data_IF_960168983389
#
_entry.id   IF_960168983389
#
_cell.length_a   1.000
_cell.length_b   1.000
_cell.length_c   1.000
_cell.angle_alpha   90.00
_cell.angle_beta   90.00
_cell.angle_gamma   90.00
#
_symmetry.space_group_name_H-M   'P 1'
#
loop_
_entity.id
_entity.type
_entity.pdbx_description
1 polymer ?
#
# COMPACT_ATOMS: atom_id res chain seq x y z
N UNK A 1 -19.40 -34.20 -12.93
CA UNK A 1 -19.26 -32.50 -13.13
C UNK A 1 -18.10 -32.27 -13.27
N UNK A 2 -16.83 -31.87 -14.00
CA UNK A 2 -15.37 -31.69 -13.86
C UNK A 2 -15.08 -30.10 -13.01
N UNK A 3 -14.46 -30.07 -12.11
CA UNK A 3 -13.80 -28.88 -11.69
C UNK A 3 -14.00 -27.72 -12.49
N UNK A 4 -13.20 -28.05 -13.45
CA UNK A 4 -13.41 -26.81 -14.12
C UNK A 4 -14.18 -26.65 -15.10
N UNK A 5 -15.46 -27.54 -15.41
CA UNK A 5 -16.40 -26.62 -15.88
C UNK A 5 -17.56 -26.05 -14.93
N UNK A 6 -17.33 -26.44 -13.47
CA UNK A 6 -17.99 -25.62 -12.97
C UNK A 6 -17.10 -23.71 -12.79
N UNK A 7 -15.75 -23.69 -12.64
CA UNK A 7 -15.39 -22.71 -12.73
C UNK A 7 -15.59 -22.11 -14.00
N UNK A 8 -15.25 -22.34 -14.85
CA UNK A 8 -15.78 -21.35 -16.29
C UNK A 8 -17.15 -21.14 -16.10
N UNK A 9 -18.19 -21.82 -15.43
CA UNK A 9 -19.37 -20.84 -15.73
C UNK A 9 -19.52 -19.22 -14.80
N UNK A 10 -18.38 -19.52 -14.02
CA UNK A 10 -17.71 -18.04 -13.68
C UNK A 10 -17.67 -16.39 -14.15
N UNK A 11 -18.56 -15.45 -14.02
CA UNK A 11 -18.70 -14.73 -15.25
C UNK A 11 -18.59 -12.95 -13.93
N UNK A 12 -17.97 -12.65 -14.70
CA UNK A 12 -17.88 -10.90 -13.53
C UNK A 12 -19.03 -9.82 -14.19
N UNK A 13 -19.29 -10.16 -15.44
CA UNK A 13 -21.00 -9.23 -16.08
C UNK A 13 -21.14 -8.22 -14.81
N UNK A 14 -21.29 -8.51 -13.96
CA UNK A 14 -22.22 -7.74 -13.11
C UNK A 14 -21.42 -6.99 -11.78
N UNK A 15 -20.09 -7.20 -12.25
CA UNK A 15 -19.32 -6.34 -10.91
C UNK A 15 -19.24 -4.83 -11.49
N UNK A 16 -19.87 -4.03 -10.38
CA UNK A 16 -19.70 -2.69 -10.46
C UNK A 16 -18.14 -2.54 -9.52
N UNK A 17 -17.37 -1.85 -10.63
CA UNK A 17 -15.73 -1.22 -10.00
C UNK A 17 -15.88 0.23 -10.41
N UNK A 18 -15.04 0.59 -9.51
CA UNK A 18 -14.41 2.18 -9.94
C UNK A 18 -13.55 1.45 -10.85
N UNK A 19 -12.60 2.71 -11.73
CA UNK A 19 -11.10 2.33 -12.45
C UNK A 19 -9.87 3.34 -11.38
N UNK A 20 -9.36 2.18 -11.46
CA UNK A 20 -7.54 2.56 -10.57
C UNK A 20 -6.60 3.18 -11.89
N UNK A 21 -6.25 4.06 -11.39
CA UNK A 21 -5.14 4.15 -11.62
C UNK A 21 -3.61 3.42 -12.14
N UNK A 22 -3.59 2.05 -11.68
CA UNK A 22 -3.08 1.39 -12.54
C UNK A 22 -3.86 -0.02 -13.15
N UNK A 23 -3.47 -0.40 -13.98
CA UNK A 23 -3.86 -0.95 -14.76
C UNK A 23 -3.28 -2.22 -15.38
N UNK A 24 -3.36 -3.71 -15.83
CA UNK A 24 -2.70 -4.67 -16.30
C UNK A 24 -2.21 -4.22 -17.37
N UNK A 25 -1.09 -4.14 -17.91
CA UNK A 25 -1.03 -3.68 -19.48
C UNK A 25 -0.24 -4.76 -20.21
N UNK A 26 0.30 -6.05 -19.05
CA UNK A 26 1.40 -7.04 -19.95
C UNK A 26 0.32 -8.30 -19.90
N UNK A 27 0.34 -8.79 -20.48
CA UNK A 27 -0.08 -10.27 -21.07
C UNK A 27 0.10 -11.52 -20.24
N UNK A 28 1.43 -11.16 -19.30
CA UNK A 28 1.96 -12.66 -18.23
C UNK A 28 2.23 -11.36 -17.09
N UNK A 29 1.39 -11.34 -15.97
CA UNK A 29 1.23 -10.07 -14.98
C UNK A 29 1.12 -11.26 -13.55
N UNK A 30 2.27 -10.64 -12.43
CA UNK A 30 2.25 -10.91 -11.46
C UNK A 30 1.36 -10.02 -10.31
N UNK A 31 0.22 -9.65 -9.86
CA UNK A 31 -0.20 -8.82 -8.65
C UNK A 31 -0.04 -8.96 -7.45
N UNK A 32 0.60 -8.35 -6.73
CA UNK A 32 1.23 -8.16 -5.08
C UNK A 32 0.39 -7.26 -4.98
N UNK A 33 0.71 -7.07 -3.63
CA UNK A 33 -0.02 -6.47 -2.57
C UNK A 33 -0.76 -6.52 -1.61
N UNK A 34 -1.03 -5.44 -0.26
CA UNK A 34 -1.90 -6.08 1.09
C UNK A 34 -3.06 -6.57 0.13
N UNK A 35 -3.77 -7.31 1.44
CA UNK A 35 -4.82 -8.07 1.23
C UNK A 35 -6.00 -6.99 1.64
N UNK A 36 -6.98 -6.69 0.54
CA UNK A 36 -8.02 -5.39 0.30
C UNK A 36 -7.44 -4.72 -0.13
N UNK A 37 -6.54 -4.21 -0.66
CA UNK A 37 -6.12 -3.34 -1.49
C UNK A 37 -6.79 -3.17 -3.06
N UNK A 38 -7.69 -4.12 -3.75
CA UNK A 38 -8.33 -4.20 -4.90
C UNK A 38 -7.82 -4.87 -5.71
N UNK A 39 -6.95 -5.83 -5.49
CA UNK A 39 -6.59 -6.60 -6.67
C UNK A 39 -6.90 -7.54 -7.05
N UNK A 40 -8.19 -8.27 -6.65
CA UNK A 40 -9.01 -8.94 -7.15
C UNK A 40 -10.22 -7.97 -8.19
N UNK A 41 -10.35 -6.82 -7.79
CA UNK A 41 -11.54 -5.66 -8.56
C UNK A 41 -10.56 -5.48 -9.76
N UNK A 42 -9.14 -4.59 -10.02
CA UNK A 42 -8.25 -4.77 -11.06
C UNK A 42 -8.55 -5.98 -11.88
N UNK A 43 -8.17 -7.83 -11.46
CA UNK A 43 -8.25 -8.56 -12.33
C UNK A 43 -9.83 -8.85 -12.83
N UNK A 44 -10.72 -8.01 -12.37
CA UNK A 44 -11.91 -8.19 -13.39
C UNK A 44 -12.71 -6.94 -14.14
N UNK A 45 -11.74 -5.65 -13.81
CA UNK A 45 -11.76 -5.10 -14.82
C UNK A 45 -11.16 -5.54 -16.07
N UNK A 46 -9.55 -6.03 -15.71
CA UNK A 46 -9.16 -6.28 -17.01
C UNK A 46 -9.78 -7.72 -17.81
N UNK A 47 -10.82 -8.57 -16.78
CA UNK A 47 -11.64 -9.50 -17.73
C UNK A 47 -12.17 -8.85 -18.37
N UNK A 48 -13.07 -7.44 -17.79
CA UNK A 48 -14.53 -7.27 -18.52
C UNK A 48 -14.27 -6.70 -19.70
N UNK A 49 -12.77 -6.81 -20.67
CA UNK A 49 -12.57 -6.63 -21.70
C UNK A 49 -12.70 -7.86 -22.69
N UNK A 50 -12.81 -9.33 -22.01
CA UNK A 50 -12.99 -10.70 -22.74
C UNK A 50 -14.78 -11.10 -22.60
N UNK A 51 -14.78 -11.76 -23.39
CA UNK A 51 -16.04 -13.01 -23.22
C UNK A 51 -15.95 -13.63 -22.21
N UNK A 52 -17.27 -14.13 -21.69
CA UNK A 52 -16.92 -15.32 -20.08
C UNK A 52 -16.55 -16.48 -20.51
N UNK A 53 -16.17 -16.63 -22.08
CA UNK A 53 -15.87 -17.88 -22.61
C UNK A 53 -14.22 -18.15 -23.47
N UNK A 54 -13.78 -16.65 -22.92
CA UNK A 54 -11.99 -16.64 -23.36
C UNK A 54 -11.49 -16.56 -22.12
N UNK A 55 -11.77 -16.62 -20.98
CA UNK A 55 -11.04 -16.45 -19.73
C UNK A 55 -11.58 -17.76 -18.58
N UNK A 56 -10.15 -18.26 -17.76
CA UNK A 56 -10.58 -19.08 -16.80
C UNK A 56 -10.47 -18.57 -15.10
N UNK A 57 -10.77 -18.48 -14.67
CA UNK A 57 -10.71 -17.51 -13.70
C UNK A 57 -10.74 -18.47 -12.14
N UNK A 58 -9.16 -19.32 -11.61
CA UNK A 58 -9.12 -19.87 -10.74
C UNK A 58 -9.07 -19.04 -9.24
N UNK A 59 -9.66 -19.47 -7.97
CA UNK A 59 -9.23 -18.44 -7.18
C UNK A 59 -8.87 -20.24 -5.98
N UNK A 60 -7.10 -19.80 -5.53
CA UNK A 60 -7.02 -21.29 -4.64
C UNK A 60 -7.58 -20.87 -3.23
N UNK A 61 -8.27 -19.63 -2.48
CA UNK A 61 -8.75 -19.50 -1.72
C UNK A 61 -10.13 -20.47 -1.68
N UNK A 62 -10.72 -20.90 -2.98
CA UNK A 62 -11.70 -21.43 -2.46
C UNK A 62 -11.65 -22.99 -2.19
N UNK A 63 -12.45 -23.52 -1.17
CA UNK A 63 -11.74 -24.83 -1.21
C UNK A 63 -11.92 -25.79 -1.97
N UNK A 64 -12.78 -25.59 -2.67
CA UNK A 64 -13.40 -26.68 -3.90
C UNK A 64 -12.22 -26.61 -5.04
N UNK A 65 -11.28 -25.72 -5.18
CA UNK A 65 -10.36 -25.55 -6.55
C UNK A 65 -9.26 -26.47 -5.63
N UNK A 66 -9.23 -27.42 -5.50
CA UNK A 66 -7.95 -28.79 -4.88
C UNK A 66 -6.84 -28.77 -6.73
N UNK A 67 -5.77 -27.83 -6.15
CA UNK A 67 -4.41 -27.90 -7.08
C UNK A 67 -4.02 -29.38 -7.59
N UNK A 68 -4.14 -30.26 -7.40
CA UNK A 68 -3.76 -31.93 -7.76
C UNK A 68 -5.14 -32.04 -8.53
N UNK A 69 -6.21 -31.69 -8.49
CA UNK A 69 -7.37 -32.09 -9.74
C UNK A 69 -7.21 -30.86 -10.51
N UNK A 70 -6.87 -29.58 -10.72
CA UNK A 70 -6.78 -28.81 -11.74
C UNK A 70 -5.37 -29.01 -12.38
N UNK A 71 -4.55 -29.15 -11.76
CA UNK A 71 -3.52 -29.49 -12.83
C UNK A 71 -3.44 -30.79 -13.21
N UNK A 72 -3.99 -32.05 -12.93
CA UNK A 72 -4.01 -32.84 -14.00
C UNK A 72 -4.78 -32.28 -15.67
N UNK A 73 -5.59 -31.68 -15.47
CA UNK A 73 -7.08 -31.21 -16.54
C UNK A 73 -6.98 -30.05 -17.29
N UNK A 74 -5.99 -29.41 -16.64
CA UNK A 74 -5.31 -27.50 -17.13
C UNK A 74 -5.09 -27.17 -18.46
N UNK A 75 -4.29 -28.14 -18.97
CA UNK A 75 -3.71 -28.13 -20.43
C UNK A 75 -4.85 -28.59 -21.54
N UNK A 76 -5.24 -29.53 -21.26
CA UNK A 76 -6.22 -29.97 -21.80
C UNK A 76 -7.39 -29.02 -21.91
N UNK A 77 -7.84 -28.68 -20.61
CA UNK A 77 -9.03 -28.07 -20.79
C UNK A 77 -8.77 -26.39 -21.71
N UNK A 78 -8.10 -26.11 -21.28
CA UNK A 78 -7.48 -24.73 -21.94
C UNK A 78 -7.76 -25.34 -23.52
N UNK A 79 -6.97 -26.01 -24.59
CA UNK A 79 -6.93 -26.27 -25.95
C UNK A 79 -7.91 -26.74 -26.21
N UNK A 80 -9.21 -27.50 -25.40
CA UNK A 80 -10.20 -27.43 -25.65
C UNK A 80 -11.55 -26.59 -25.66
N UNK A 81 -11.60 -25.38 -24.66
CA UNK A 81 -12.20 -24.29 -24.86
C UNK A 81 -11.82 -22.56 -25.50
N UNK A 82 -10.40 -23.51 -26.17
CA UNK A 82 -9.88 -22.25 -26.96
C UNK A 82 -9.46 -21.02 -25.41
N UNK A 83 -8.79 -21.30 -24.34
CA UNK A 83 -9.06 -20.07 -23.10
C UNK A 83 -7.88 -19.52 -23.83
N UNK A 84 -7.90 -18.00 -23.32
CA UNK A 84 -6.90 -16.87 -23.84
C UNK A 84 -6.29 -16.23 -22.61
N UNK A 85 -7.14 -16.36 -21.76
CA UNK A 85 -6.69 -15.70 -20.15
C UNK A 85 -6.69 -16.55 -19.50
N UNK A 86 -5.34 -16.88 -18.63
CA UNK A 86 -6.11 -17.97 -17.55
C UNK A 86 -5.70 -16.83 -15.80
N UNK A 87 -6.39 -17.12 -14.92
CA UNK A 87 -6.24 -16.15 -13.53
C UNK A 87 -6.39 -17.08 -12.74
N UNK A 88 -4.83 -16.85 -11.89
CA UNK A 88 -4.72 -17.80 -11.22
C UNK A 88 -4.77 -17.12 -9.94
N UNK A 89 -5.88 -16.67 -8.68
CA UNK A 89 -5.62 -15.88 -7.67
C UNK A 89 -5.51 -16.80 -6.14
N UNK A 90 -4.89 -15.94 -5.41
CA UNK A 90 -4.12 -16.42 -4.08
C UNK A 90 -3.37 -17.52 -4.77
N UNK A 91 -2.26 -17.53 -5.61
CA UNK A 91 -1.88 -18.69 -6.30
C UNK A 91 -0.33 -18.94 -5.22
N UNK A 92 -0.25 -20.14 -4.67
CA UNK A 92 0.81 -20.53 -4.56
C UNK A 92 1.80 -21.22 -4.90
N UNK A 93 1.79 -21.53 -6.15
CA UNK A 93 2.93 -22.01 -7.41
C UNK A 93 3.01 -23.87 -6.91
N UNK A 94 1.48 -24.08 -6.40
CA UNK A 94 1.19 -25.82 -6.44
C UNK A 94 1.25 -26.28 -7.74
N UNK A 95 0.78 -25.75 -8.72
CA UNK A 95 0.33 -26.55 -10.06
C UNK A 95 1.73 -25.69 -11.45
N UNK A 96 1.98 -26.45 -12.21
CA UNK A 96 2.92 -26.15 -13.21
C UNK A 96 1.91 -25.13 -14.18
N UNK A 97 2.31 -23.97 -14.58
CA UNK A 97 2.23 -22.97 -15.36
C UNK A 97 1.80 -23.56 -16.72
N UNK A 98 0.81 -23.17 -17.72
CA UNK A 98 0.77 -23.94 -18.77
C UNK A 98 1.37 -23.18 -20.16
N UNK A 99 2.02 -23.93 -20.92
CA UNK A 99 2.77 -23.44 -21.67
C UNK A 99 2.19 -22.52 -22.92
N UNK A 100 1.09 -22.83 -23.26
CA UNK A 100 0.16 -22.33 -24.43
C UNK A 100 -0.46 -21.67 -24.37
N UNK A 101 -1.06 -20.62 -23.75
CA UNK A 101 -1.75 -19.60 -22.85
C UNK A 101 -1.55 -18.64 -23.69
N UNK A 102 -2.69 -16.95 -23.71
CA UNK A 102 -2.21 -15.95 -24.52
C UNK A 102 -1.30 -15.04 -23.45
N UNK A 103 -2.29 -15.45 -22.13
CA UNK A 103 -1.92 -14.55 -21.21
C UNK A 103 -2.34 -15.38 -19.84
N UNK A 104 -1.26 -14.85 -18.81
CA UNK A 104 -1.43 -15.28 -17.24
C UNK A 104 -1.71 -14.29 -16.37
N UNK A 105 -2.65 -14.01 -15.61
CA UNK A 105 -2.92 -13.35 -14.38
C UNK A 105 -2.55 -13.77 -13.41
N UNK A 106 -1.44 -13.91 -12.42
CA UNK A 106 -1.09 -14.28 -11.12
C UNK A 106 -1.39 -13.37 -10.24
N UNK A 107 -2.17 -13.45 -8.59
CA UNK A 107 -2.32 -12.66 -7.28
C UNK A 107 -1.79 -13.53 -6.59
N UNK A 108 -0.73 -13.64 -5.79
CA UNK A 108 0.19 -14.10 -4.91
C UNK A 108 0.34 -13.16 -3.97
N UNK A 109 1.12 -13.70 -2.75
CA UNK A 109 1.68 -13.21 -1.32
C UNK A 109 3.36 -13.85 -1.32
N UNK A 110 3.34 -14.46 -2.32
CA UNK A 110 4.96 -15.35 -2.41
C UNK A 110 5.95 -14.14 -2.84
N UNK A 111 7.27 -14.44 -2.49
CA UNK A 111 8.23 -13.38 -3.39
C UNK A 111 9.01 -14.24 -4.47
N UNK A 112 8.00 -14.50 -5.69
CA UNK A 112 8.75 -14.96 -6.56
C UNK A 112 8.69 -14.12 -7.93
N UNK A 113 9.94 -14.48 -8.94
CA UNK A 113 10.38 -13.64 -9.49
C UNK A 113 9.78 -14.76 -10.88
N UNK A 114 8.99 -14.47 -11.97
CA UNK A 114 9.08 -15.19 -13.01
C UNK A 114 9.44 -14.66 -14.28
N UNK A 115 10.29 -15.55 -15.04
CA UNK A 115 10.72 -14.96 -16.34
C UNK A 115 9.45 -14.68 -17.19
N UNK A 116 9.68 -13.72 -18.11
CA UNK A 116 8.68 -12.99 -19.02
C UNK A 116 7.29 -12.25 -18.02
N UNK A 117 7.50 -12.31 -16.71
CA UNK A 117 6.24 -11.62 -15.91
C UNK A 117 6.71 -10.63 -15.65
N UNK A 118 5.81 -9.76 -15.87
CA UNK A 118 5.66 -7.81 -15.26
C UNK A 118 5.05 -8.06 -13.40
N UNK A 119 5.67 -7.85 -12.97
CA UNK A 119 5.20 -7.46 -11.46
C UNK A 119 4.74 -5.71 -11.27
N UNK A 120 3.11 -5.51 -10.44
CA UNK A 120 2.96 -4.53 -10.35
C UNK A 120 2.17 -4.65 -8.55
N UNK A 121 1.93 -4.01 -8.22
CA UNK A 121 2.09 -3.63 -6.76
C UNK A 121 0.75 -2.98 -6.78
N UNK A 122 -0.61 -3.61 -5.90
CA UNK A 122 -1.71 -2.51 -6.28
C UNK A 122 -2.00 -2.19 -4.07
N UNK A 123 -1.58 -1.10 -3.99
CA UNK A 123 -1.80 -0.44 -2.76
C UNK A 123 -2.89 -0.07 -2.53
N UNK A 124 -2.96 0.61 -1.35
CA UNK A 124 -4.63 1.28 -0.55
C UNK A 124 -4.94 3.02 -2.07
N UNK A 125 -5.40 3.40 -1.50
CA UNK A 125 -5.80 4.72 -2.90
C UNK A 125 -4.76 5.70 -2.61
N UNK A 126 -4.51 6.23 -3.34
CA UNK A 126 -4.16 7.26 -2.97
C UNK A 126 -5.37 8.28 -2.66
N UNK A 127 -5.32 9.77 -2.09
CA UNK A 127 -6.44 10.53 -2.15
C UNK A 127 -7.14 11.06 -3.67
N UNK A 128 -6.45 11.39 -4.58
CA UNK A 128 -7.10 11.36 -5.98
C UNK A 128 -8.24 10.16 -5.95
N UNK A 129 -7.49 8.90 -6.44
CA UNK A 129 -8.49 7.35 -6.37
C UNK A 129 -9.39 7.70 -5.23
N UNK A 130 -9.21 8.14 -4.01
CA UNK A 130 -10.08 8.43 -2.98
C UNK A 130 -11.05 8.54 -3.39
N UNK A 131 -11.24 10.02 -3.93
CA UNK A 131 -12.08 11.12 -3.81
C UNK A 131 -13.51 10.26 -5.49
N UNK A 132 -12.44 9.83 -5.95
CA UNK A 132 -13.23 9.15 -7.31
C UNK A 132 -13.95 8.09 -6.80
N UNK A 133 -13.62 7.11 -5.69
CA UNK A 133 -14.16 6.53 -5.01
C UNK A 133 -15.54 6.55 -4.28
N UNK A 134 -15.27 7.93 -3.18
CA UNK A 134 -16.55 8.41 -2.32
C UNK A 134 -17.37 9.15 -3.06
N UNK A 135 -18.43 8.43 -3.25
CA UNK A 135 -19.72 9.08 -4.01
C UNK A 135 -20.53 9.39 -2.74
N UNK A 136 -20.33 9.25 -1.55
CA UNK A 136 -21.13 9.59 -0.36
C UNK A 136 -21.08 10.81 -0.05
N UNK A 137 -19.72 11.46 -0.08
CA UNK A 137 -19.49 12.98 0.24
C UNK A 137 -19.48 14.11 -0.32
N UNK A 138 -20.34 15.12 -0.98
CA UNK A 138 -20.33 15.91 -2.07
C UNK A 138 -19.25 16.90 -2.18
N UNK A 139 -18.07 17.08 -0.86
CA UNK A 139 -17.37 18.11 -0.70
C UNK A 139 -15.73 17.17 -0.79
N UNK A 140 -14.74 17.57 -1.30
CA UNK A 140 -13.38 17.49 -1.25
C UNK A 140 -12.86 17.39 0.23
N UNK A 141 -13.23 18.36 1.28
CA UNK A 141 -13.17 18.19 2.70
C UNK A 141 -13.73 17.19 3.36
N UNK A 142 -15.00 17.07 3.40
CA UNK A 142 -15.43 16.10 3.77
C UNK A 142 -14.96 14.70 3.48
N UNK A 143 -14.76 13.82 2.67
CA UNK A 143 -13.90 13.39 1.79
C UNK A 143 -12.65 13.18 2.32
N UNK A 144 -11.70 14.23 2.84
CA UNK A 144 -11.08 14.19 3.10
C UNK A 144 -10.52 13.80 4.88
N UNK A 145 -11.88 14.35 5.67
CA UNK A 145 -12.10 14.07 6.87
C UNK A 145 -12.48 12.24 7.45
N UNK A 146 -13.01 11.99 6.35
CA UNK A 146 -13.05 10.45 6.57
C UNK A 146 -11.62 9.46 6.02
N UNK A 147 -10.80 10.08 4.59
CA UNK A 147 -9.63 9.59 4.82
C UNK A 147 -9.11 9.61 5.28
N UNK A 148 -8.52 10.69 5.98
CA UNK A 148 -7.86 10.78 7.24
C UNK A 148 -8.38 9.79 8.27
N UNK A 149 -9.60 9.63 8.97
CA UNK A 149 -10.20 8.95 9.71
C UNK A 149 -10.32 7.59 9.66
N UNK A 150 -10.63 7.24 8.33
CA UNK A 150 -10.64 5.53 8.15
C UNK A 150 -9.74 5.31 7.30
N UNK A 151 -8.90 5.78 6.71
CA UNK A 151 -7.76 5.02 5.60
C UNK A 151 -8.18 4.85 4.28
N UNK A 152 -7.56 4.32 3.50
CA UNK A 152 -7.41 4.28 2.28
C UNK A 152 -7.59 2.67 1.65
N UNK A 153 -8.53 1.90 2.14
CA UNK A 153 -8.73 0.76 1.72
C UNK A 153 -10.39 0.70 0.91
N UNK A 154 -10.55 0.20 -0.34
CA UNK A 154 -11.62 0.55 -1.39
C UNK A 154 -12.51 0.24 -0.42
N UNK A 155 -12.55 -1.08 0.23
CA UNK A 155 -13.56 -1.62 1.11
C UNK A 155 -14.48 -0.54 1.96
N UNK A 156 -13.15 -0.12 2.67
CA UNK A 156 -13.72 0.87 3.55
C UNK A 156 -14.84 2.28 3.45
N UNK A 157 -14.78 2.61 2.52
CA UNK A 157 -15.75 3.84 1.60
C UNK A 157 -16.95 3.59 2.37
N UNK A 158 -17.37 2.44 1.45
CA UNK A 158 -18.52 2.00 1.32
C UNK A 158 -19.31 1.71 2.62
N UNK A 159 -18.27 0.99 3.83
CA UNK A 159 -18.62 0.17 4.75
C UNK A 159 -19.69 1.29 5.92
N UNK A 160 -20.02 0.95 6.60
CA UNK A 160 -20.82 1.38 7.72
C UNK A 160 -20.14 2.59 8.78
N UNK A 161 -19.96 3.45 8.84
CA UNK A 161 -18.96 4.24 9.60
C UNK A 161 -18.63 4.08 11.26
N UNK A 162 -19.77 3.44 11.98
CA UNK A 162 -19.36 2.74 12.98
C UNK A 162 -18.73 1.26 13.17
N UNK A 163 -18.19 0.69 11.83
CA UNK A 163 -17.82 -0.62 12.00
C UNK A 163 -16.40 -0.30 10.80
N UNK A 164 -16.01 1.05 10.39
CA UNK A 164 -14.88 0.93 9.81
C UNK A 164 -13.64 0.71 10.57
N UNK A 165 -13.32 1.27 11.94
CA UNK A 165 -12.32 0.94 12.87
C UNK A 165 -12.13 -0.26 13.01
N UNK A 166 -13.32 -0.95 13.18
CA UNK A 166 -13.13 -2.84 13.64
C UNK A 166 -12.56 -3.69 12.16
N UNK A 167 -13.44 -3.01 11.25
CA UNK A 167 -12.94 -3.81 10.00
C UNK A 167 -11.62 -3.61 9.59
N UNK A 168 -11.17 -2.52 9.45
CA UNK A 168 -9.69 -2.23 9.45
C UNK A 168 -8.49 -3.22 10.13
N UNK A 169 -9.40 -3.23 11.67
CA UNK A 169 -8.34 -4.24 12.08
C UNK A 169 -8.57 -5.58 11.84
N UNK A 170 -9.77 -6.02 11.50
CA UNK A 170 -9.70 -7.06 10.94
C UNK A 170 -8.90 -7.51 9.52
N UNK A 171 -8.96 -6.68 8.62
CA UNK A 171 -8.22 -6.87 7.52
C UNK A 171 -6.76 -6.38 7.63
N UNK A 172 -6.25 -5.75 8.76
CA UNK A 172 -4.82 -5.90 9.29
C UNK A 172 -4.41 -7.80 9.76
N UNK A 173 -5.40 -8.38 10.24
CA UNK A 173 -4.95 -9.64 10.62
C UNK A 173 -4.92 -10.76 9.77
N UNK A 174 -5.29 -10.10 8.40
CA UNK A 174 -5.39 -11.18 7.33
C UNK A 174 -3.88 -10.78 6.80
N UNK A 175 -3.12 -9.99 7.09
CA UNK A 175 -1.62 -10.22 6.87
C UNK A 175 -0.71 -11.30 7.45
N UNK A 176 -1.39 -11.46 8.69
CA UNK A 176 -0.62 -12.54 9.79
C UNK A 176 -1.29 -13.97 9.82
N UNK A 177 -0.41 -15.12 9.58
CA UNK A 177 -0.53 -16.51 9.43
C UNK A 177 -0.79 -16.99 10.87
N UNK A 178 0.06 -15.99 11.80
CA UNK A 178 -0.41 -16.17 13.11
C UNK A 178 -0.43 -15.27 14.01
N UNK A 179 -0.43 -15.63 15.58
CA UNK A 179 -0.93 -14.59 16.80
C UNK A 179 0.36 -13.99 16.42
N UNK A 180 2.13 -14.36 16.69
CA UNK A 180 3.13 -13.82 16.32
C UNK A 180 3.04 -12.97 16.02
N UNK A 181 2.87 -13.30 14.75
CA UNK A 181 3.25 -11.92 13.61
C UNK A 181 1.97 -10.94 13.45
N UNK A 182 0.75 -11.10 14.14
CA UNK A 182 0.46 -10.38 14.61
C UNK A 182 0.80 -8.96 15.66
N UNK A 183 1.05 -9.87 16.39
CA UNK A 183 2.05 -9.12 17.84
C UNK A 183 3.19 -7.77 16.80
N UNK A 184 4.16 -8.90 15.74
CA UNK A 184 4.88 -8.54 15.71
C UNK A 184 4.38 -7.09 14.88
N UNK A 185 3.29 -7.08 13.63
CA UNK A 185 2.78 -5.88 12.82
C UNK A 185 2.24 -4.92 13.74
N UNK A 186 1.38 -5.07 14.90
CA UNK A 186 0.95 -4.38 15.87
C UNK A 186 2.12 -3.18 16.83
N UNK A 187 2.99 -4.05 16.53
CA UNK A 187 3.97 -3.43 16.90
C UNK A 187 4.87 -2.19 16.16
N UNK A 188 4.95 -2.59 14.72
CA UNK A 188 5.59 -1.63 13.70
C UNK A 188 4.66 -0.64 13.55
N UNK A 189 3.42 -1.14 13.50
CA UNK A 189 2.27 0.06 13.36
C UNK A 189 2.16 0.88 14.42
N UNK A 190 2.50 0.84 16.09
CA UNK A 190 2.50 1.78 16.81
C UNK A 190 4.00 2.63 16.83
N UNK A 191 4.90 2.12 16.13
CA UNK A 191 6.19 2.71 15.99
C UNK A 191 6.21 3.44 14.78
N UNK A 192 5.83 4.00 13.96
CA UNK A 192 5.17 4.56 12.28
C UNK A 192 5.62 5.86 12.46
N UNK A 193 6.09 6.41 11.24
CA UNK A 193 6.63 7.70 11.89
C UNK A 193 7.72 7.97 12.99
N UNK A 194 8.27 6.93 13.34
CA UNK A 194 9.58 6.78 14.30
C UNK A 194 10.86 6.19 14.11
N UNK A 195 11.54 6.60 14.09
CA UNK A 195 12.94 6.01 13.55
C UNK A 195 13.87 5.03 14.61
N UNK A 196 12.69 4.17 14.79
CA UNK A 196 13.20 2.77 15.76
C UNK A 196 14.45 1.32 14.34
N UNK A 197 15.05 1.07 15.21
CA UNK A 197 15.74 0.09 14.30
C UNK A 197 14.84 -1.42 14.56
N UNK A 198 15.32 -2.08 13.88
CA UNK A 198 14.39 -3.63 13.69
C UNK A 198 15.03 -4.32 15.14
N UNK A 199 16.19 -3.98 15.63
CA UNK A 199 17.03 -4.49 16.76
C UNK A 199 16.20 -4.02 18.37
N UNK A 200 16.25 -3.08 17.91
CA UNK A 200 15.36 -1.98 19.05
C UNK A 200 13.63 -2.67 19.43
N UNK A 201 13.41 -2.61 18.47
CA UNK A 201 11.72 -3.49 18.06
C UNK A 201 11.43 -5.10 18.60
N UNK A 202 12.60 -5.69 17.93
CA UNK A 202 12.85 -6.59 18.31
C UNK A 202 12.73 -6.98 20.01
N UNK A 203 13.79 -6.49 20.48
CA UNK A 203 14.27 -6.29 22.36
C UNK A 203 13.06 -5.85 22.92
N UNK A 204 12.09 -4.94 22.69
CA UNK A 204 11.31 -4.71 22.85
C UNK A 204 10.01 -5.81 22.73
N UNK A 205 9.74 -6.42 22.07
CA UNK A 205 8.77 -6.96 21.66
C UNK A 205 9.08 -9.01 22.46
N UNK A 206 10.73 -9.08 22.82
CA UNK A 206 10.96 -10.57 23.46
C UNK A 206 10.53 -10.58 24.94
N UNK A 207 10.68 -9.02 25.42
CA UNK A 207 10.03 -8.72 27.11
C UNK A 207 8.44 -9.38 26.97
N UNK A 208 8.40 -9.24 25.98
CA UNK A 208 6.76 -9.84 25.97
C UNK A 208 6.39 -11.08 25.96
N UNK A 209 6.77 -11.75 24.63
CA UNK A 209 6.78 -12.99 23.64
C UNK A 209 8.01 -13.85 23.86
N UNK A 210 7.79 -14.94 23.88
CA UNK A 210 9.20 -15.95 23.43
C UNK A 210 9.41 -16.13 21.80
N UNK A 211 10.21 -15.27 21.42
CA UNK A 211 10.69 -15.00 20.31
C UNK A 211 12.09 -15.33 19.74
N UNK A 212 12.45 -15.74 18.33
CA UNK A 212 13.56 -15.72 18.12
C UNK A 212 13.92 -14.74 17.72
N UNK A 213 15.18 -14.61 16.82
CA UNK A 213 15.69 -13.11 16.27
C UNK A 213 15.15 -13.23 15.00
N UNK A 214 15.49 -14.44 14.11
CA UNK A 214 15.35 -14.62 12.46
C UNK A 214 14.04 -14.90 12.11
N UNK A 215 13.03 -15.37 13.36
CA UNK A 215 11.25 -15.29 12.99
C UNK A 215 11.11 -13.64 12.85
N UNK A 216 11.54 -12.95 13.72
CA UNK A 216 10.81 -11.06 13.70
C UNK A 216 11.38 -10.79 12.40
N UNK A 217 12.91 -10.75 12.28
CA UNK A 217 13.44 -10.38 11.23
C UNK A 217 12.67 -10.97 9.79
N UNK A 218 12.68 -11.98 9.91
CA UNK A 218 11.84 -13.12 8.69
C UNK A 218 10.52 -12.06 8.40
N UNK A 219 9.82 -12.20 9.65
CA UNK A 219 8.63 -11.60 9.61
C UNK A 219 8.59 -10.15 9.03
N UNK A 220 9.12 -8.96 9.59
CA UNK A 220 9.55 -7.76 9.07
C UNK A 220 9.53 -7.68 7.21
N UNK A 221 10.63 -8.54 7.22
CA UNK A 221 11.11 -8.69 5.37
C UNK A 221 9.69 -9.23 4.31
N UNK A 222 9.39 -10.03 5.02
CA UNK A 222 8.03 -10.21 4.56
C UNK A 222 6.58 -9.20 4.37
N UNK A 223 6.45 -8.45 5.73
CA UNK A 223 5.49 -7.23 5.61
C UNK A 223 6.26 -6.31 4.29
N UNK A 224 7.56 -6.34 4.12
CA UNK A 224 8.22 -4.95 3.53
C UNK A 224 7.92 -5.06 1.74
N UNK A 225 8.06 -6.56 1.80
CA UNK A 225 7.96 -7.23 0.64
C UNK A 225 6.82 -7.21 0.23
N UNK A 226 5.77 -7.51 0.93
CA UNK A 226 3.93 -7.36 0.43
C UNK A 226 3.74 -5.62 0.77
N UNK A 227 4.19 -4.90 1.14
CA UNK A 227 4.13 -3.66 0.91
C UNK A 227 3.09 -2.72 2.38
N UNK A 228 3.15 -3.91 3.14
CA UNK A 228 2.47 -4.35 4.56
C UNK A 228 2.49 -2.65 5.07
N UNK A 229 4.61 -3.24 5.32
CA UNK A 229 5.43 -1.94 6.61
C UNK A 229 6.68 -1.90 5.22
N UNK A 230 6.88 -0.61 5.53
CA UNK A 230 7.53 0.24 4.45
C UNK A 230 8.87 0.74 5.65
N UNK A 231 10.17 0.96 4.88
CA UNK A 231 11.33 1.53 5.78
C UNK A 231 11.85 2.10 5.00
N UNK A 232 11.17 3.59 4.89
CA UNK A 232 12.26 5.06 4.97
C UNK A 232 13.66 4.95 4.83
N UNK A 233 14.98 4.75 3.85
CA UNK A 233 16.33 5.51 4.61
C UNK A 233 16.10 6.97 4.93
N UNK A 234 17.46 6.95 5.61
CA UNK A 234 18.18 8.22 5.48
C UNK A 234 19.04 8.71 4.03
N UNK A 235 19.35 9.50 3.38
CA UNK A 235 19.89 9.76 2.37
C UNK A 235 21.17 9.54 2.40
N UNK A 236 21.80 9.10 1.47
CA UNK A 236 23.54 9.07 1.41
C UNK A 236 23.71 7.97 3.00
N UNK A 237 23.03 7.14 3.71
CA UNK A 237 23.09 6.52 4.99
C UNK A 237 22.54 5.42 4.80
N UNK A 238 22.77 4.31 4.39
CA UNK A 238 21.28 3.01 4.27
C UNK A 238 21.72 2.26 5.36
N UNK A 239 22.89 2.04 6.30
CA UNK A 239 22.86 1.73 7.40
C UNK A 239 22.37 2.35 8.91
N UNK A 240 21.79 3.87 8.60
CA UNK A 240 21.24 3.99 8.98
C UNK A 240 19.96 3.58 9.86
N UNK A 241 19.35 4.26 11.11
CA UNK A 241 17.96 3.76 11.25
C UNK A 241 16.70 4.12 10.62
N UNK A 242 15.83 3.46 9.94
CA UNK A 242 14.95 3.84 8.89
C UNK A 242 13.82 4.25 9.66
N UNK A 243 13.12 5.07 9.13
CA UNK A 243 11.53 5.69 9.69
C UNK A 243 10.71 4.30 9.18
N UNK A 244 9.75 4.21 9.94
CA UNK A 244 8.42 3.12 9.40
C UNK A 244 7.16 3.61 9.12
N UNK A 245 6.79 3.17 7.85
CA UNK A 245 5.46 3.44 8.08
C UNK A 245 4.56 2.36 7.34
N UNK A 246 3.43 2.62 7.53
CA UNK A 246 2.17 1.14 7.12
C UNK A 246 1.52 1.98 6.06
N UNK A 247 0.79 0.55 5.33
CA UNK A 247 0.27 1.12 4.09
C UNK A 247 -0.79 1.71 4.26
N UNK A 248 -1.80 1.94 5.62
CA UNK A 248 -2.91 2.30 5.86
C UNK A 248 -2.90 3.08 7.15
N UNK A 249 -2.43 4.69 7.06
CA UNK A 249 -2.23 5.56 7.98
C UNK A 249 -3.45 5.24 9.57
N UNK A 250 -4.73 5.29 9.18
CA UNK A 250 -5.70 4.76 9.93
C UNK A 250 -5.83 3.68 11.20
N UNK A 251 -4.74 2.53 10.62
CA UNK A 251 -4.47 1.94 11.26
C UNK A 251 -3.34 2.07 12.99
N UNK A 252 -2.68 3.30 13.01
CA UNK A 252 -1.95 4.03 14.09
C UNK A 252 -2.66 4.04 15.22
N UNK A 253 -4.23 4.93 15.34
CA UNK A 253 -5.50 5.50 15.80
C UNK A 253 -6.16 4.15 16.09
N UNK A 254 -5.89 2.90 15.44
CA UNK A 254 -6.63 1.79 15.85
C UNK A 254 -5.96 0.66 17.18
N UNK A 255 -4.79 0.67 16.42
CA UNK A 255 -4.29 -0.12 17.63
C UNK A 255 -3.73 0.47 18.76
N UNK A 256 -3.33 1.92 19.09
CA UNK A 256 -3.04 2.31 20.70
C UNK A 256 -3.76 3.36 20.70
N UNK A 257 -4.30 3.24 22.29
CA UNK A 257 -5.27 4.53 23.21
C UNK A 257 -4.45 5.69 22.63
N UNK A 258 -3.06 5.83 22.55
CA UNK A 258 -2.10 7.17 22.68
C UNK A 258 -2.13 7.64 21.30
N UNK A 259 -3.01 8.27 20.83
CA UNK A 259 -3.48 8.68 19.80
C UNK A 259 -1.95 10.16 19.14
N UNK A 260 -1.40 9.66 18.29
CA UNK A 260 -0.46 9.90 17.59
C UNK A 260 -0.56 11.04 16.36
N UNK A 261 -1.17 12.00 16.23
CA UNK A 261 -1.83 12.51 14.85
C UNK A 261 -0.44 12.95 14.24
N UNK A 262 0.44 13.66 14.46
CA UNK A 262 1.75 13.91 13.37
C UNK A 262 2.22 12.48 13.23
N UNK A 263 2.52 11.76 13.57
CA UNK A 263 2.69 10.76 13.07
C UNK A 263 2.10 10.12 12.10
N UNK A 264 0.26 9.71 12.75
CA UNK A 264 -0.94 9.55 11.39
C UNK A 264 -0.77 10.20 10.29
N UNK A 265 -0.59 11.81 9.98
CA UNK A 265 -0.21 12.91 9.24
C UNK A 265 0.90 12.90 8.61
N UNK A 266 2.09 12.02 8.89
CA UNK A 266 3.22 11.75 8.39
C UNK A 266 3.15 10.57 7.56
N UNK A 267 2.40 9.72 8.03
CA UNK A 267 2.12 8.23 7.54
C UNK A 267 1.48 8.66 6.13
N UNK A 268 0.02 9.22 6.29
CA UNK A 268 -0.82 9.51 5.27
C UNK A 268 0.19 10.66 3.88
N UNK A 269 1.04 11.18 4.25
CA UNK A 269 1.81 12.05 3.53
C UNK A 269 3.18 11.35 2.67
N UNK A 270 3.19 10.31 3.77
CA UNK A 270 4.66 9.35 3.01
C UNK A 270 3.39 8.36 2.12
N UNK A 271 2.63 7.96 1.77
CA UNK A 271 1.83 7.12 1.55
C UNK A 271 1.53 7.69 0.43
N UNK A 272 0.97 9.21 -0.31
CA UNK A 272 1.07 9.97 -1.42
C UNK A 272 2.59 9.74 -2.06
N UNK A 273 3.13 10.12 -1.29
CA UNK A 273 4.37 10.48 -2.33
C UNK A 273 5.50 9.10 -2.51
N UNK A 274 4.95 7.92 -1.11
CA UNK A 274 6.09 6.90 -2.00
C UNK A 274 5.30 6.07 -3.64
N UNK A 275 4.04 6.40 -3.80
CA UNK A 275 3.65 6.11 -5.07
C UNK A 275 4.10 6.71 -6.21
N UNK A 276 4.16 8.16 -6.17
CA UNK A 276 5.15 8.73 -7.07
C UNK A 276 6.55 8.78 -6.94
N UNK A 277 7.39 8.71 -5.89
CA UNK A 277 8.45 8.93 -6.13
C UNK A 277 9.45 7.76 -5.71
N UNK A 278 9.92 7.18 -6.56
CA UNK A 278 10.92 5.89 -5.85
C UNK A 278 12.47 6.38 -5.44
N UNK A 279 12.39 7.88 -5.33
CA UNK A 279 14.16 8.30 -4.77
C UNK A 279 13.68 9.14 -3.12
N UNK A 280 12.83 8.26 -2.52
CA UNK A 280 11.86 8.47 -1.72
C UNK A 280 12.98 8.83 -0.14
N UNK A 281 13.64 9.48 0.35
CA UNK A 281 14.67 9.50 1.62
C UNK A 281 13.75 10.46 2.44
N UNK A 282 14.61 10.19 4.32
CA UNK A 282 14.54 11.47 5.17
C UNK A 282 15.75 12.05 5.41
N UNK A 283 15.55 13.36 6.05
CA UNK A 283 17.31 14.08 6.42
C UNK A 283 16.85 14.31 7.76
N UNK A 284 18.07 14.65 8.70
CA UNK A 284 17.41 14.49 10.29
C UNK A 284 16.62 16.26 10.28
N UNK A 285 15.96 16.31 11.14
CA UNK A 285 14.51 17.09 11.12
C UNK A 285 13.52 17.10 9.81
N UNK A 286 14.15 16.63 8.72
CA UNK A 286 13.21 16.66 7.61
C UNK A 286 12.66 15.66 7.56
N UNK A 287 11.24 15.54 6.93
CA UNK A 287 10.01 14.52 7.40
C UNK A 287 10.99 13.38 6.00
N UNK A 288 10.93 14.12 4.79
CA UNK A 288 10.82 13.31 3.25
C UNK A 288 11.85 14.14 2.11
N UNK A 289 12.55 13.40 1.70
CA UNK A 289 13.72 14.40 0.98
C UNK A 289 13.50 13.63 -0.80
N UNK A 290 12.81 14.22 -1.38
CA UNK A 290 13.17 13.86 -3.08
C UNK A 290 14.52 14.34 -3.49
N UNK A 291 15.32 12.74 -3.55
CA UNK A 291 16.69 13.50 -3.72
C UNK A 291 16.90 13.82 -5.78
N UNK A 292 15.86 13.78 -6.49
CA UNK A 292 16.05 14.02 -7.77
C UNK A 292 15.73 15.13 -8.03
N UNK A 293 14.80 15.68 -7.40
CA UNK A 293 14.15 16.77 -7.43
C UNK A 293 14.64 17.88 -6.63
N UNK A 294 15.18 17.40 -5.86
CA UNK A 294 15.95 18.94 -4.71
C UNK A 294 14.88 19.06 -3.83
N UNK A 295 13.65 18.18 -3.95
CA UNK A 295 12.83 19.25 -2.95
C UNK A 295 12.83 17.99 -1.33
N UNK A 296 12.61 19.13 -0.43
CA UNK A 296 12.05 18.67 0.65
C UNK A 296 10.47 18.62 0.95
N UNK A 297 9.65 17.41 1.77
CA UNK A 297 8.44 17.58 1.98
C UNK A 297 8.59 17.29 3.84
N UNK A 298 8.00 18.30 4.12
CA UNK A 298 7.60 18.38 5.75
C UNK A 298 5.93 18.38 5.47
N UNK A 299 5.87 17.46 6.84
CA UNK A 299 3.95 17.19 7.33
C UNK A 299 3.93 17.79 8.92
N UNK A 300 3.70 18.74 8.77
CA UNK A 300 2.94 19.98 9.94
C UNK A 300 1.33 20.27 9.57
N UNK A 301 1.09 19.10 10.57
CA UNK A 301 -0.77 19.16 10.84
C UNK A 301 -1.24 20.27 10.96
N UNK A 302 -0.41 21.32 12.19
CA UNK A 302 -1.16 22.64 12.00
C UNK A 302 0.05 23.51 12.06
N UNK A 303 0.33 24.17 11.16
CA UNK A 303 1.22 25.30 11.15
C UNK A 303 0.69 26.67 11.67
N UNK A 304 1.67 27.35 12.32
CA UNK A 304 1.69 28.78 13.00
C UNK A 304 2.70 29.31 12.92
N UNK A 305 3.09 30.72 13.11
CA UNK A 305 3.91 31.35 13.14
C UNK A 305 4.94 30.70 14.23
N UNK A 306 4.70 30.13 15.03
CA UNK A 306 5.67 29.81 16.53
C UNK A 306 6.32 28.52 15.80
N UNK A 307 5.73 27.78 15.23
CA UNK A 307 6.38 26.50 14.46
C UNK A 307 7.37 26.72 13.20
N UNK A 308 6.54 28.13 12.66
CA UNK A 308 7.21 28.26 11.30
C UNK A 308 8.79 28.78 11.66
N UNK A 309 9.32 29.94 12.56
CA UNK A 309 10.61 29.71 13.66
C UNK A 309 11.25 29.09 13.25
N UNK A 310 10.78 27.94 14.39
CA UNK A 310 11.64 26.44 14.75
C UNK A 310 11.68 25.34 13.82
N UNK A 311 10.97 25.40 12.89
CA UNK A 311 11.19 24.55 11.93
C UNK A 311 12.59 25.54 10.46
N UNK A 312 12.06 26.71 10.70
CA UNK A 312 13.04 27.22 9.76
C UNK A 312 13.86 27.20 10.06
N UNK A 313 14.44 27.16 11.78
CA UNK A 313 16.34 27.10 12.21
C UNK A 313 16.59 25.67 11.87
N UNK A 314 15.58 24.76 12.36
CA UNK A 314 16.11 23.59 11.77
C UNK A 314 16.33 23.10 10.85
N UNK A 315 15.97 23.10 9.60
CA UNK A 315 15.75 22.83 8.25
C UNK A 315 17.25 23.80 7.62
N UNK A 316 17.23 24.80 7.93
CA UNK A 316 18.02 25.70 6.98
C UNK A 316 19.78 24.97 6.79
N UNK A 317 20.25 24.56 8.11
CA UNK A 317 21.41 23.87 7.31
C UNK A 317 21.23 22.63 6.61
N UNK A 318 20.25 21.80 6.26
CA UNK A 318 19.89 20.95 5.08
C UNK A 318 19.81 21.64 3.97
N UNK A 319 19.20 22.73 3.43
CA UNK A 319 19.01 23.70 2.91
C UNK A 319 20.42 23.56 1.92
N UNK A 320 21.26 24.68 2.56
CA UNK A 320 22.57 24.76 2.10
C UNK A 320 23.33 23.16 1.68
N UNK A 321 23.64 22.41 2.29
CA UNK A 321 23.81 21.15 2.49
C UNK A 321 23.80 20.46 0.96
N UNK A 322 22.52 20.15 1.08
CA UNK A 322 22.18 19.48 -0.47
C UNK A 322 21.31 20.22 -1.40
N UNK A 323 21.69 21.25 -1.06
CA UNK A 323 21.29 22.45 -2.65
C UNK A 323 19.88 22.00 -2.76
N UNK A 324 18.91 22.23 -1.97
CA UNK A 324 17.52 22.16 -1.83
C UNK A 324 16.71 23.79 -2.62
N UNK A 325 15.79 23.31 -3.87
CA UNK A 325 15.77 24.18 -4.49
C UNK A 325 14.02 24.46 -3.83
N UNK A 326 13.96 23.37 -3.63
CA UNK A 326 12.13 23.50 -3.15
C UNK A 326 11.78 22.96 -1.73
N UNK A 327 10.82 23.45 -1.16
CA UNK A 327 10.57 23.37 0.30
C UNK A 327 9.00 23.20 -0.26
N UNK A 328 8.34 22.34 0.25
CA UNK A 328 6.62 22.24 0.16
C UNK A 328 6.52 21.71 2.13
N UNK A 329 5.20 22.67 2.64
CA UNK A 329 4.80 22.03 3.81
C UNK A 329 3.47 21.87 3.82
N UNK A 330 3.54 20.54 4.10
CA UNK A 330 1.81 19.64 3.61
C UNK A 330 1.24 19.97 5.35
N UNK A 331 0.38 20.97 4.99
CA UNK A 331 -0.90 21.14 6.61
C UNK A 331 -1.91 19.93 6.03
N UNK A 332 -3.33 19.96 7.45
CA UNK A 332 -4.55 20.04 6.87
C UNK A 332 -5.21 21.07 6.51
N UNK A 333 -4.94 22.38 6.49
CA UNK A 333 -6.25 23.13 6.25
C UNK A 333 -5.04 24.42 5.55
N UNK A 334 -3.96 24.72 6.21
CA UNK A 334 -3.03 26.19 5.73
C UNK A 334 -2.18 26.13 4.89
N UNK A 335 -2.95 27.28 3.55
CA UNK A 335 -2.46 27.69 2.93
C UNK A 335 -1.68 28.85 2.80
N UNK A 336 -0.43 29.22 2.43
CA UNK A 336 0.42 30.21 2.55
C UNK A 336 1.89 30.23 1.17
N UNK A 337 2.61 31.19 1.64
CA UNK A 337 3.85 31.18 0.95
C UNK A 337 4.34 31.70 1.66
N UNK A 338 5.72 31.39 2.20
CA UNK A 338 6.85 31.75 2.89
C UNK A 338 8.15 31.91 2.28
N UNK A 339 9.40 32.92 2.99
CA UNK A 339 10.67 32.44 2.65
C UNK A 339 11.48 32.37 3.62
N UNK A 340 12.25 31.19 3.24
CA UNK A 340 13.12 30.73 3.77
C UNK A 340 14.22 30.96 3.13
N UNK A 341 15.38 31.71 3.79
CA UNK A 341 16.45 32.57 3.12
C UNK A 341 15.85 33.14 1.83
N UNK A 342 16.60 32.51 0.85
CA UNK A 342 16.40 32.83 -0.80
C UNK A 342 15.48 31.61 -1.23
N UNK A 343 15.11 30.77 -0.79
CA UNK A 343 14.07 29.78 -1.07
C UNK A 343 12.54 30.06 -0.93
N UNK A 344 11.90 30.14 -1.83
CA UNK A 344 10.15 30.27 -1.32
C UNK A 344 9.53 28.31 -1.17
N UNK A 345 8.97 28.54 0.29
CA UNK A 345 8.27 27.51 0.67
C UNK A 345 7.01 27.81 0.27
N UNK A 346 6.18 26.45 -0.08
CA UNK A 346 5.15 26.46 0.18
C UNK A 346 4.48 25.91 1.10
N UNK A 347 3.59 26.46 1.81
CA UNK A 347 2.68 25.83 2.82
C UNK A 347 1.23 25.61 1.90
N UNK A 348 0.58 24.50 2.11
CA UNK A 348 -0.07 23.89 1.44
C UNK A 348 -1.12 22.81 1.78
N UNK A 349 -2.45 22.92 1.97
CA UNK A 349 -3.51 21.65 2.22
C UNK A 349 -3.28 20.53 1.56
N UNK A 350 -3.07 19.60 2.28
CA UNK A 350 -3.09 18.13 2.33
C UNK A 350 -4.21 17.81 0.95
N UNK A 351 -5.33 18.08 0.67
CA UNK A 351 -6.27 17.96 -0.32
C UNK A 351 -5.65 18.52 -1.31
N UNK A 352 -5.12 19.49 -0.78
CA UNK A 352 -5.18 20.57 -2.33
C UNK A 352 -3.40 19.69 -2.89
N UNK A 353 -2.39 19.33 -2.07
CA UNK A 353 -1.59 18.92 -2.27
C UNK A 353 -1.75 17.88 -3.19
N UNK A 354 -2.21 16.62 -2.63
CA UNK A 354 -1.95 15.42 -2.94
C UNK A 354 -3.09 15.22 -4.76
N UNK A 355 -3.60 15.94 -4.46
CA UNK A 355 -4.27 16.14 -6.11
C UNK A 355 -3.44 17.34 -6.99
N UNK A 356 -2.58 18.09 -6.55
CA UNK A 356 -1.65 18.46 -7.68
C UNK A 356 -0.27 18.00 -7.72
N UNK A 357 -0.43 16.90 -6.78
CA UNK A 357 0.93 15.83 -7.42
C UNK A 357 0.67 14.88 -8.70
#
# INVERSE_FOLDING_TARGET
MNILEHIYEINFDKINFHERKITINYKDTIIKGPPKSGKSYLIYDYLSHYTSEQYLYIDFLDYKNEASIISKYLEDFIAKHKIEVLVLENFNFEIKLPENINSTIISTVKDTILDGFETIYVEGLDFEEYLLFDTKHQSSSNSFNSFLKFGNFPEIIEYPENKKAIRNYEISKLYCQDVTELKILLLLIKNAGEKKSIFQLFNSLKKEIKISKDRFYKTCTQFEENKVIYFCEKFQQPKSVKKIFVHNHSLLDIVSYKKNFNNLFKNMVYLELNKRYTNLYYLDNIDFYLSNENEIVLAIPFFNNLISANVISKILPSIDTYNISFVTIVTVSSEETIFIGEIEAQIISFSSWAVSL
#
